data_IF_681438222729
#
_entry.id   IF_681438222729
#
_cell.length_a   1.000
_cell.length_b   1.000
_cell.length_c   1.000
_cell.angle_alpha   90.00
_cell.angle_beta   90.00
_cell.angle_gamma   90.00
#
_symmetry.space_group_name_H-M   'P 1'
#
loop_
_entity.id
_entity.type
_entity.pdbx_description
1 polymer ?
#
# COMPACT_ATOMS: atom_id res chain seq x y z
N UNK A 1 -20.06 -0.90 -13.36
CA UNK A 1 -18.54 -1.18 -12.80
C UNK A 1 -17.93 -2.58 -12.08
N UNK A 2 -16.87 -3.25 -13.26
CA UNK A 2 -15.97 -4.74 -12.41
C UNK A 2 -15.45 -4.43 -11.31
N UNK A 3 -15.69 -4.95 -10.02
CA UNK A 3 -15.33 -4.36 -8.87
C UNK A 3 -14.11 -5.34 -8.90
N UNK A 4 -12.48 -4.79 -7.66
CA UNK A 4 -11.38 -5.45 -8.07
C UNK A 4 -11.48 -7.12 -7.45
N UNK A 5 -12.76 -7.60 -7.14
CA UNK A 5 -12.79 -9.05 -6.30
C UNK A 5 -13.09 -9.57 -8.05
N UNK A 6 -13.63 -8.93 -8.77
CA UNK A 6 -14.48 -9.71 -9.87
C UNK A 6 -12.93 -9.98 -10.63
N UNK A 7 -12.31 -9.44 -10.87
CA UNK A 7 -10.82 -9.02 -11.74
C UNK A 7 -9.96 -10.14 -11.23
N UNK A 8 -9.74 -10.41 -9.93
CA UNK A 8 -8.85 -11.37 -8.77
C UNK A 8 -9.33 -12.75 -8.99
N UNK A 9 -11.00 -13.27 -8.91
CA UNK A 9 -11.14 -14.02 -9.23
C UNK A 9 -11.63 -14.81 -10.92
N UNK A 10 -11.63 -13.34 -11.56
CA UNK A 10 -11.10 -13.88 -13.29
C UNK A 10 -10.10 -14.45 -13.59
N UNK A 11 -8.72 -13.81 -12.87
CA UNK A 11 -7.42 -14.16 -12.88
C UNK A 11 -7.41 -15.18 -12.46
N UNK A 12 -7.98 -15.75 -11.11
CA UNK A 12 -7.54 -17.06 -10.94
C UNK A 12 -7.97 -18.08 -11.58
N UNK A 13 -8.76 -17.73 -12.48
CA UNK A 13 -9.04 -18.79 -13.29
C UNK A 13 -8.65 -19.24 -14.46
N UNK A 14 -8.24 -17.82 -14.58
CA UNK A 14 -7.03 -17.87 -16.18
C UNK A 14 -5.95 -18.43 -16.02
N UNK A 15 -5.42 -18.03 -14.44
CA UNK A 15 -4.22 -18.78 -14.10
C UNK A 15 -4.01 -20.36 -13.88
N UNK A 16 -5.44 -20.87 -13.72
CA UNK A 16 -5.51 -22.37 -14.34
C UNK A 16 -5.29 -23.26 -15.10
N UNK A 17 -5.35 -22.66 -16.44
CA UNK A 17 -5.87 -22.90 -17.82
C UNK A 17 -4.11 -22.23 -18.91
N UNK A 18 -3.50 -20.39 -18.04
CA UNK A 18 -2.52 -20.29 -18.77
C UNK A 18 -1.61 -20.36 -17.91
N UNK A 19 -0.62 -20.77 -18.46
CA UNK A 19 1.22 -21.09 -18.14
C UNK A 19 1.98 -19.60 -18.13
N UNK A 20 1.88 -18.94 -19.81
CA UNK A 20 2.94 -17.83 -20.22
C UNK A 20 2.41 -16.41 -19.24
N UNK A 21 1.36 -16.57 -18.52
CA UNK A 21 1.24 -15.45 -17.36
C UNK A 21 2.60 -14.80 -16.74
N UNK A 22 2.82 -13.68 -17.03
CA UNK A 22 4.34 -13.27 -15.78
C UNK A 22 3.71 -13.54 -14.19
N UNK A 23 2.40 -13.92 -13.92
CA UNK A 23 1.71 -14.17 -12.79
C UNK A 23 1.88 -16.07 -12.46
N UNK A 24 2.16 -16.66 -11.89
CA UNK A 24 1.78 -17.84 -11.01
C UNK A 24 0.93 -18.20 -10.39
N UNK A 25 0.73 -17.50 -9.51
CA UNK A 25 -0.92 -17.04 -8.65
C UNK A 25 -1.15 -16.16 -8.07
N UNK A 26 -2.65 -15.92 -8.30
CA UNK A 26 -3.38 -14.76 -7.16
C UNK A 26 -4.02 -15.32 -5.94
N UNK A 27 -4.00 -15.36 -4.64
CA UNK A 27 -4.38 -15.73 -3.48
C UNK A 27 -5.21 -14.89 -2.70
N UNK A 28 -6.42 -15.14 -2.01
CA UNK A 28 -7.06 -14.45 -1.10
C UNK A 28 -7.14 -15.13 0.31
N UNK A 29 -6.40 -14.93 1.36
CA UNK A 29 -5.99 -15.51 2.45
C UNK A 29 -7.42 -14.65 3.26
N UNK A 30 -8.20 -15.54 4.10
CA UNK A 30 -9.04 -14.56 5.23
C UNK A 30 -8.29 -14.20 6.23
N UNK A 31 -8.76 -12.92 6.98
CA UNK A 31 -8.01 -12.39 8.10
C UNK A 31 -9.16 -12.72 9.10
N UNK A 32 -8.05 -13.63 10.18
CA UNK A 32 -9.15 -13.75 11.68
C UNK A 32 -9.86 -12.79 12.47
N UNK A 33 -10.65 -13.00 12.82
CA UNK A 33 -11.76 -11.86 12.86
C UNK A 33 -10.97 -11.11 14.35
N UNK A 34 -10.15 -11.89 15.06
CA UNK A 34 -9.59 -11.09 16.19
C UNK A 34 -8.29 -10.16 15.72
N UNK A 35 -7.72 -10.40 14.83
CA UNK A 35 -6.70 -9.64 13.66
C UNK A 35 -7.52 -8.36 13.05
N UNK A 36 -8.76 -8.90 12.59
CA UNK A 36 -9.65 -7.56 12.17
C UNK A 36 -9.73 -6.21 12.74
N UNK A 37 -10.64 -7.18 14.12
CA UNK A 37 -11.07 -6.62 15.23
C UNK A 37 -10.07 -5.33 15.81
N UNK A 38 -8.76 -6.03 15.95
CA UNK A 38 -7.34 -5.33 16.07
C UNK A 38 -7.19 -4.26 15.50
N UNK A 39 -7.21 -4.10 14.52
CA UNK A 39 -7.25 -3.15 13.16
C UNK A 39 -8.32 -1.93 13.30
N UNK A 40 -9.28 -2.60 13.34
CA UNK A 40 -10.47 -2.20 13.10
C UNK A 40 -10.16 -1.09 14.97
N UNK A 41 -10.14 -1.85 15.79
CA UNK A 41 -9.99 -0.56 17.27
C UNK A 41 -9.09 0.43 17.36
N UNK A 42 -7.83 0.22 16.81
CA UNK A 42 -6.55 0.79 16.51
C UNK A 42 -6.90 1.72 15.27
N UNK A 43 -7.12 1.96 13.71
CA UNK A 43 -7.21 2.31 12.47
C UNK A 43 -8.63 2.71 11.92
N UNK A 44 -9.51 1.78 12.62
CA UNK A 44 -11.07 2.05 11.37
C UNK A 44 -11.01 3.01 11.37
N UNK A 45 -11.55 4.08 11.95
CA UNK A 45 -11.49 5.39 11.58
C UNK A 45 -11.03 6.09 10.61
N UNK A 46 -9.99 5.88 10.95
CA UNK A 46 -8.20 6.24 9.83
C UNK A 46 -8.68 5.13 8.18
N UNK A 47 -9.16 4.30 8.16
CA UNK A 47 -8.77 3.50 7.07
C UNK A 47 -10.51 3.76 6.23
N UNK A 48 -10.00 3.32 4.95
CA UNK A 48 -11.14 3.51 3.66
C UNK A 48 -12.17 2.36 3.75
N UNK A 49 -12.81 3.06 3.86
CA UNK A 49 -14.18 1.56 4.32
C UNK A 49 -14.19 0.43 3.51
N UNK A 50 -14.23 0.89 2.14
CA UNK A 50 -13.93 -0.12 1.03
C UNK A 50 -12.52 -1.47 1.38
N UNK A 51 -11.43 -0.62 1.76
CA UNK A 51 -10.54 -1.87 2.04
C UNK A 51 -11.23 -1.98 3.21
N UNK A 52 -11.61 -2.25 4.44
CA UNK A 52 -12.12 -2.89 5.45
C UNK A 52 -13.06 -3.82 5.07
N UNK A 53 -14.59 -3.16 4.52
CA UNK A 53 -15.25 -4.00 3.88
C UNK A 53 -14.15 -5.71 2.49
N UNK A 54 -13.34 -5.11 2.15
CA UNK A 54 -12.73 -5.75 1.26
C UNK A 54 -11.92 -6.86 1.90
N UNK A 55 -11.30 -6.63 3.01
CA UNK A 55 -10.38 -7.75 4.08
C UNK A 55 -11.00 -8.59 4.62
N UNK A 56 -12.09 -8.24 5.43
CA UNK A 56 -13.59 -8.93 6.06
C UNK A 56 -14.07 -10.06 5.02
N UNK A 57 -14.50 -9.17 4.05
CA UNK A 57 -15.01 -10.25 2.89
C UNK A 57 -14.48 -10.98 1.89
N UNK A 58 -13.38 -11.00 1.62
CA UNK A 58 -12.47 -11.66 0.60
C UNK A 58 -11.29 -12.24 1.14
N UNK A 59 -10.44 -11.39 2.03
CA UNK A 59 -9.24 -11.52 2.74
C UNK A 59 -8.45 -11.00 1.96
N UNK A 60 -6.85 -11.22 2.54
CA UNK A 60 -6.17 -10.19 2.10
C UNK A 60 -5.48 -10.86 0.58
N UNK A 61 -5.41 -10.49 -0.37
CA UNK A 61 -4.89 -10.00 -1.75
C UNK A 61 -3.07 -10.66 -1.84
N UNK A 62 -3.24 -11.54 -2.49
CA UNK A 62 -1.09 -11.93 -2.58
C UNK A 62 -1.24 -12.36 -4.37
N UNK A 63 0.27 -11.47 -4.87
CA UNK A 63 0.33 -11.88 -6.21
C UNK A 63 1.57 -12.47 -5.97
N UNK A 64 1.85 -13.59 -6.72
CA UNK A 64 3.45 -14.56 -6.80
C UNK A 64 4.01 -14.54 -8.23
N UNK A 65 5.29 -14.33 -8.90
CA UNK A 65 5.15 -14.83 -9.82
C UNK A 65 5.70 -16.23 -10.22
N UNK A 66 6.25 -16.63 -11.43
CA UNK A 66 6.92 -17.81 -11.28
C UNK A 66 7.78 -18.69 -10.96
N UNK A 67 8.85 -17.42 -10.09
CA UNK A 67 9.86 -17.41 -9.57
C UNK A 67 9.63 -17.80 -7.99
N UNK A 68 8.36 -17.48 -7.66
CA UNK A 68 7.72 -17.48 -6.53
C UNK A 68 7.93 -16.33 -5.57
N UNK A 69 8.29 -15.19 -5.92
CA UNK A 69 8.70 -14.13 -5.78
C UNK A 69 7.22 -13.49 -5.33
N UNK A 70 6.66 -12.59 -4.24
CA UNK A 70 5.75 -11.82 -4.29
C UNK A 70 5.76 -10.25 -4.99
N UNK A 71 4.82 -10.24 -6.03
CA UNK A 71 4.71 -9.22 -6.89
C UNK A 71 3.82 -8.12 -6.13
N UNK A 72 3.01 -8.28 -5.59
CA UNK A 72 1.87 -7.56 -4.82
C UNK A 72 1.53 -8.64 -3.19
N UNK A 73 1.63 -8.12 -2.40
CA UNK A 73 0.56 -8.32 -1.40
C UNK A 73 0.12 -7.52 -0.07
N UNK A 74 -1.44 -7.27 0.15
CA UNK A 74 -1.42 -6.85 1.28
C UNK A 74 -0.51 -7.20 2.95
N UNK A 75 -0.71 -6.23 3.45
CA UNK A 75 -0.14 -6.61 4.72
C UNK A 75 -1.48 -7.20 5.41
N UNK A 76 -0.96 -8.21 6.40
CA UNK A 76 -1.77 -8.67 7.24
C UNK A 76 -2.18 -7.65 8.37
N UNK A 77 -3.22 -7.61 9.50
CA UNK A 77 -3.30 -6.45 10.62
C UNK A 77 -2.14 -6.10 11.22
N UNK A 78 -1.12 -7.62 11.73
CA UNK A 78 -0.32 -7.30 12.21
C UNK A 78 0.89 -6.52 11.81
N UNK A 79 1.14 -7.30 10.75
CA UNK A 79 2.10 -6.33 9.68
C UNK A 79 1.71 -4.65 9.86
N UNK A 80 0.44 -4.15 8.99
CA UNK A 80 0.47 -2.85 9.50
C UNK A 80 0.28 -2.36 10.70
N UNK A 81 -0.02 -2.97 11.83
CA UNK A 81 0.45 -1.76 12.80
C UNK A 81 1.88 -1.80 13.12
N UNK A 82 2.22 -3.02 13.19
CA UNK A 82 4.09 -3.16 13.51
C UNK A 82 4.83 -2.07 12.17
N UNK A 83 4.71 -1.93 10.53
CA UNK A 83 4.94 -1.41 10.16
C UNK A 83 4.83 0.18 10.46
N UNK A 84 3.65 -0.10 10.61
CA UNK A 84 3.21 2.15 11.31
C UNK A 84 4.19 2.48 12.52
N UNK A 85 4.70 1.39 13.45
CA UNK A 85 5.00 1.63 14.46
C UNK A 85 6.54 2.19 13.96
N UNK A 86 7.34 1.14 13.29
CA UNK A 86 8.17 1.06 12.43
C UNK A 86 8.70 2.36 11.64
N UNK A 87 7.66 2.31 11.26
CA UNK A 87 7.42 3.59 10.00
C UNK A 87 7.67 5.10 11.21
N UNK A 88 7.16 5.12 12.17
CA UNK A 88 7.21 6.33 12.79
C UNK A 88 8.89 6.49 13.90
N UNK A 89 9.02 5.20 14.52
CA UNK A 89 10.44 5.20 14.87
C UNK A 89 11.80 5.14 14.06
N UNK A 90 11.62 4.92 13.13
CA UNK A 90 12.66 5.68 11.72
C UNK A 90 13.30 6.71 11.81
N UNK A 91 12.14 7.89 12.08
CA UNK A 91 12.53 9.05 11.95
C UNK A 91 13.25 9.64 13.35
N UNK A 92 13.71 8.67 14.06
CA UNK A 92 13.88 9.42 15.65
C UNK A 92 15.35 9.29 16.01
N UNK A 93 16.27 8.53 15.20
CA UNK A 93 17.25 8.17 15.53
C UNK A 93 18.66 8.31 14.43
N UNK A 94 19.09 9.66 14.32
CA UNK A 94 20.31 10.35 14.09
C UNK A 94 20.06 10.19 12.34
N UNK A 95 19.28 10.50 11.92
CA UNK A 95 18.54 10.11 10.05
C UNK A 95 19.12 11.57 9.70
N UNK A 96 19.25 13.01 10.28
CA UNK A 96 19.48 14.26 9.95
C UNK A 96 20.29 15.06 10.63
N UNK A 97 21.20 15.96 10.12
CA UNK A 97 22.11 16.20 10.53
C UNK A 97 22.00 17.30 11.66
N UNK A 98 22.87 18.01 11.92
CA UNK A 98 22.96 18.94 13.45
C UNK A 98 22.42 20.61 12.98
N UNK A 99 22.04 20.64 11.95
CA UNK A 99 21.89 21.99 10.85
C UNK A 99 19.78 22.32 11.41
N UNK A 100 19.73 23.69 11.62
CA UNK A 100 18.53 23.90 12.16
C UNK A 100 17.31 23.41 11.00
N UNK A 101 17.42 23.57 9.57
CA UNK A 101 16.87 23.42 8.36
C UNK A 101 16.50 21.85 8.04
N UNK A 102 17.85 20.49 8.68
CA UNK A 102 17.97 19.58 8.78
C UNK A 102 16.67 18.96 9.69
N UNK A 103 16.75 19.89 11.08
CA UNK A 103 15.92 19.26 11.84
C UNK A 103 14.56 19.90 11.79
N UNK A 104 14.04 20.72 11.23
CA UNK A 104 12.78 21.13 10.77
C UNK A 104 12.23 20.17 9.60
N UNK A 105 12.93 20.03 8.73
CA UNK A 105 12.59 18.41 7.64
C UNK A 105 12.12 17.78 8.26
N UNK A 106 13.33 17.23 9.35
CA UNK A 106 13.05 15.87 9.82
C UNK A 106 11.79 15.67 10.97
N UNK A 107 11.38 16.96 11.87
CA UNK A 107 10.17 16.81 12.57
C UNK A 107 8.62 16.60 11.37
N UNK A 108 8.92 18.10 10.52
CA UNK A 108 8.05 17.61 9.61
C UNK A 108 7.44 16.09 8.63
N UNK A 109 8.78 15.22 8.60
CA UNK A 109 8.70 14.31 8.19
C UNK A 109 8.19 13.11 8.88
N UNK A 110 8.50 13.56 10.38
CA UNK A 110 8.08 12.39 11.11
C UNK A 110 6.31 13.08 11.49
N UNK A 111 5.64 14.05 11.31
CA UNK A 111 4.33 14.10 11.75
C UNK A 111 3.71 13.93 10.27
N UNK A 112 4.42 13.89 9.38
CA UNK A 112 3.88 13.27 8.21
C UNK A 112 3.70 11.97 8.39
N UNK A 113 4.58 10.86 8.80
CA UNK A 113 4.85 9.55 8.84
C UNK A 113 3.79 9.28 9.81
N UNK A 114 3.61 10.13 11.10
CA UNK A 114 2.21 9.72 11.96
C UNK A 114 0.83 9.61 10.94
N UNK A 115 0.52 9.76 9.83
CA UNK A 115 -0.78 9.83 9.24
C UNK A 115 -0.59 8.97 8.00
N UNK A 116 0.57 8.21 7.18
CA UNK A 116 0.66 7.40 6.07
C UNK A 116 0.62 5.77 7.40
N UNK A 117 -0.52 5.49 6.50
CA UNK A 117 -0.60 4.07 7.03
C UNK A 117 -0.63 3.02 6.03
N UNK A 118 0.53 2.15 5.85
CA UNK A 118 1.20 1.50 4.96
C UNK A 118 0.05 -0.17 5.03
N UNK A 119 -0.29 -0.70 4.04
CA UNK A 119 -0.95 -1.26 3.39
C UNK A 119 -1.02 -2.33 2.56
N UNK A 120 -0.46 -2.44 1.90
CA UNK A 120 -0.12 -3.31 0.49
C UNK A 120 1.55 -3.01 0.12
N UNK A 121 2.39 -4.31 0.28
CA UNK A 121 3.54 -4.34 -0.42
C UNK A 121 3.36 -4.26 -1.85
N UNK A 122 4.51 -3.59 -2.42
CA UNK A 122 4.72 -4.10 -4.06
C UNK A 122 5.98 -4.50 -4.59
N UNK A 123 6.19 -5.61 -5.39
CA UNK A 123 7.72 -5.60 -5.44
C UNK A 123 8.00 -4.70 -6.96
N UNK A 124 7.49 -3.46 -7.07
CA UNK A 124 7.83 -2.49 -8.43
C UNK A 124 8.85 -2.50 -8.94
N UNK A 125 10.33 -2.45 -8.22
CA UNK A 125 11.55 -2.08 -8.69
C UNK A 125 12.47 -2.45 -7.36
N UNK A 126 13.75 -2.19 -7.60
CA UNK A 126 14.68 -1.95 -6.10
C UNK A 126 14.22 -0.20 -5.53
N UNK A 127 12.86 -0.02 -5.85
CA UNK A 127 12.52 1.32 -5.34
C UNK A 127 11.29 1.74 -4.65
N UNK A 128 10.34 0.67 -4.12
CA UNK A 128 9.45 0.68 -3.37
C UNK A 128 9.44 -0.21 -2.37
N UNK A 129 8.67 0.63 -1.20
CA UNK A 129 8.44 -0.78 -0.12
C UNK A 129 7.21 -0.73 -0.01
N UNK A 130 5.93 0.25 -0.07
CA UNK A 130 4.22 0.14 -0.15
C UNK A 130 3.78 1.26 -0.48
N UNK A 131 2.17 1.13 -0.64
CA UNK A 131 1.56 1.65 -0.67
C UNK A 131 0.72 2.13 0.77
N UNK A 132 0.64 3.34 0.35
CA UNK A 132 0.07 3.67 1.57
C UNK A 132 -1.53 4.64 1.66
N UNK A 133 -2.21 4.66 2.57
CA UNK A 133 -3.34 5.76 2.57
C UNK A 133 -2.54 6.96 3.27
N UNK A 134 -2.67 7.92 2.80
CA UNK A 134 -2.71 9.41 3.48
C UNK A 134 -3.98 9.84 4.06
N UNK A 135 -3.83 9.61 5.37
CA UNK A 135 -5.33 9.78 5.90
C UNK A 135 -5.28 11.54 6.35
N UNK A 136 -4.51 12.43 5.67
CA UNK A 136 -4.52 14.06 6.01
C UNK A 136 -5.27 14.44 4.66
N UNK A 137 -4.79 13.69 3.29
CA UNK A 137 -5.62 14.37 2.00
C UNK A 137 -7.12 13.01 1.68
N UNK A 138 -8.07 13.53 1.63
CA UNK A 138 -9.07 12.94 1.50
C UNK A 138 -10.06 13.74 0.25
N UNK A 139 -10.70 12.52 -0.73
CA UNK A 139 -12.03 12.42 -1.55
C UNK A 139 -13.33 12.01 -0.78
N UNK A 140 -14.06 12.19 -1.63
CA UNK A 140 -15.24 11.55 -1.47
C UNK A 140 -15.06 9.98 -1.09
N UNK A 141 -14.21 9.16 -2.23
CA UNK A 141 -13.86 8.07 -2.38
C UNK A 141 -13.14 7.44 -1.27
N UNK A 142 -12.22 7.71 -0.39
CA UNK A 142 -11.09 7.56 0.59
C UNK A 142 -10.12 8.45 0.73
N UNK A 143 -9.42 8.11 1.77
CA UNK A 143 -8.26 8.64 1.48
C UNK A 143 -7.23 8.48 0.47
N UNK A 144 -6.18 9.51 -0.01
CA UNK A 144 -4.51 9.35 -1.35
C UNK A 144 -4.46 7.68 -1.23
N UNK A 145 -4.13 7.06 -1.85
CA UNK A 145 -3.32 5.73 -2.25
C UNK A 145 -2.20 6.40 -2.91
N UNK A 146 -1.09 6.00 -2.41
CA UNK A 146 0.12 6.24 -2.73
C UNK A 146 1.34 5.63 -2.85
N UNK A 147 2.16 5.07 -3.74
CA UNK A 147 3.33 4.28 -3.04
C UNK A 147 4.67 5.36 -2.54
N UNK A 148 5.24 5.03 -1.46
CA UNK A 148 6.48 5.00 -1.24
C UNK A 148 7.39 4.27 -0.81
N UNK A 149 8.62 4.77 -1.04
CA UNK A 149 9.69 4.05 0.22
C UNK A 149 9.94 4.14 1.64
N UNK A 150 9.99 3.29 2.47
CA UNK A 150 10.22 3.06 3.82
C UNK A 150 11.23 4.53 4.41
N UNK A 151 12.52 4.70 3.36
CA UNK A 151 13.28 6.01 3.54
C UNK A 151 13.30 6.90 2.77
N UNK A 152 12.29 6.98 2.01
CA UNK A 152 11.68 8.37 1.54
C UNK A 152 11.69 9.49 2.43
N UNK A 153 12.73 10.40 2.48
CA UNK A 153 12.81 11.55 3.31
C UNK A 153 12.37 13.00 2.77
N UNK A 154 11.43 12.91 1.50
CA UNK A 154 11.06 14.00 0.54
C UNK A 154 9.60 14.15 0.66
N UNK A 155 8.83 13.42 1.19
CA UNK A 155 7.78 12.95 1.05
C UNK A 155 6.90 14.27 1.76
N UNK A 156 7.67 14.59 2.83
CA UNK A 156 6.95 15.93 3.45
C UNK A 156 6.96 16.55 2.56
N UNK A 157 7.82 17.28 2.13
CA UNK A 157 7.84 18.14 0.80
C UNK A 157 7.02 18.23 -0.09
N UNK A 158 6.73 17.17 -0.79
CA UNK A 158 6.07 16.96 -1.81
C UNK A 158 4.01 16.60 -0.99
N UNK A 159 4.00 16.08 0.02
CA UNK A 159 2.69 15.83 0.51
C UNK A 159 2.15 17.18 1.46
N UNK A 160 2.94 17.83 1.89
CA UNK A 160 2.57 19.28 2.37
C UNK A 160 2.91 20.53 1.75
N UNK A 161 3.05 20.17 0.26
CA UNK A 161 2.92 21.07 -0.41
C UNK A 161 1.72 22.14 -0.69
N UNK A 162 1.24 23.22 -1.15
CA UNK A 162 -0.24 23.79 -1.01
C UNK A 162 -1.02 23.36 -2.51
N UNK A 163 -0.63 22.52 -3.47
CA UNK A 163 -0.96 22.00 -4.69
C UNK A 163 -0.27 20.42 -5.29
N UNK A 164 -0.22 19.56 -4.04
CA UNK A 164 0.56 18.25 -4.33
C UNK A 164 0.42 17.49 -5.06
N UNK A 165 1.16 17.37 -6.80
CA UNK A 165 0.81 16.46 -7.81
C UNK A 165 0.38 15.26 -7.15
N UNK A 166 -0.71 15.22 -7.32
CA UNK A 166 -0.75 13.42 -7.44
C UNK A 166 -1.12 12.72 -8.20
N UNK A 167 -0.91 13.22 -9.86
CA UNK A 167 -1.32 12.39 -10.79
C UNK A 167 -0.32 11.18 -10.82
N UNK A 168 -0.34 10.03 -11.09
CA UNK A 168 -0.31 8.23 -11.08
C UNK A 168 -0.67 8.07 -9.23
N UNK A 169 -1.24 8.37 -8.47
CA UNK A 169 -2.40 8.07 -7.32
C UNK A 169 -3.63 8.02 -7.85
N UNK A 170 -3.86 7.35 -6.63
CA UNK A 170 -5.87 7.37 -6.74
C UNK A 170 -6.60 7.29 -4.85
N UNK A 171 -7.60 7.64 -5.19
CA UNK A 171 -8.22 8.01 -3.53
C UNK A 171 -9.70 6.53 -4.24
N UNK A 172 -9.23 5.35 -4.51
CA UNK A 172 -10.22 4.83 -4.73
C UNK A 172 -9.77 3.15 -4.78
N UNK A 173 -9.95 2.59 -3.72
CA UNK A 173 -9.75 1.12 -3.17
C UNK A 173 -9.69 0.26 -4.58
N UNK A 174 -11.25 -0.08 -4.90
CA UNK A 174 -11.22 -0.94 -6.06
C UNK A 174 -10.19 -0.37 -7.35
N UNK A 175 -10.31 0.87 -8.06
CA UNK A 175 -9.38 1.31 -8.41
C UNK A 175 -7.77 1.04 -8.45
N UNK A 176 -7.59 1.31 -7.05
CA UNK A 176 -6.09 0.62 -6.69
C UNK A 176 -5.59 -0.89 -7.44
N UNK A 177 -6.81 -1.30 -6.49
CA UNK A 177 -6.45 -2.73 -6.71
C UNK A 177 -6.32 -3.47 -8.51
N UNK A 178 -7.22 -2.39 -9.02
CA UNK A 178 -7.33 -3.03 -10.66
C UNK A 178 -6.11 -2.80 -11.03
N UNK A 179 -5.51 -1.49 -10.54
CA UNK A 179 -4.66 -1.02 -10.86
C UNK A 179 -3.19 -2.11 -10.86
N UNK A 180 -2.96 -2.27 -9.58
CA UNK A 180 -2.16 -3.08 -9.05
C UNK A 180 -2.19 -4.72 -10.01
N UNK A 181 -2.99 -5.12 -10.04
CA UNK A 181 -3.40 -6.25 -10.87
C UNK A 181 -2.89 -5.99 -12.45
N UNK A 182 -3.40 -5.08 -13.10
CA UNK A 182 -2.70 -4.47 -14.44
C UNK A 182 -1.64 -4.09 -14.60
N UNK A 183 -0.63 -3.84 -13.66
CA UNK A 183 0.35 -3.90 -13.44
C UNK A 183 1.15 -4.85 -13.33
N UNK A 184 0.80 -5.96 -12.54
CA UNK A 184 1.18 -7.69 -11.85
C UNK A 184 1.69 -7.78 -13.39
N UNK A 185 0.18 -7.73 -14.43
CA UNK A 185 0.14 -8.56 -15.59
C UNK A 185 1.03 -7.83 -16.81
N UNK A 186 1.35 -6.39 -16.79
CA UNK A 186 2.12 -5.94 -17.79
C UNK A 186 3.85 -6.47 -17.45
N UNK A 187 4.35 -7.35 -18.07
CA UNK A 187 5.69 -7.58 -17.89
C UNK A 187 6.59 -6.33 -18.32
N UNK A 188 6.17 -5.35 -18.62
CA UNK A 188 7.14 -4.27 -19.25
C UNK A 188 8.15 -3.38 -18.21
N UNK A 189 7.52 -3.18 -16.59
CA UNK A 189 8.97 -2.59 -15.65
C UNK A 189 9.02 -3.16 -14.69
N UNK A 190 9.53 -4.44 -14.89
CA UNK A 190 9.95 -5.23 -13.73
C UNK A 190 11.52 -5.68 -13.86
N UNK A 191 12.19 -4.83 -14.44
CA UNK A 191 13.94 -4.86 -14.41
C UNK A 191 14.40 -6.05 -15.81
N UNK A 192 14.88 -5.15 -16.48
CA UNK A 192 15.39 -5.49 -17.46
C UNK A 192 17.15 -4.95 -16.74
#
# INVERSE_FOLDING_TARGET
MSRAIDSILALQERLKHERELPLKSVSLTPVPSQDLHMLESSLGALLPQAYLDFISRHGLFSAVDWRGQERARMLSPTEVLETLQWSKAYVEEGAFGDNEDELEAALLERKLRGRLIPFQYIAWSNVSDYYYFDTGMRRDTGPLIFPARHDDFDLSTWLLDGAPDVSGCTFDFDEHLRWVLRASLEEKDWGR
#
